data_IF_417300485077
#
_entry.id   IF_417300485077
#
_cell.length_a   1.000
_cell.length_b   1.000
_cell.length_c   1.000
_cell.angle_alpha   90.00
_cell.angle_beta   90.00
_cell.angle_gamma   90.00
#
_symmetry.space_group_name_H-M   'P 1'
#
loop_
_entity.id
_entity.type
_entity.pdbx_description
1 polymer ?
#
# COMPACT_ATOMS: atom_id res chain seq x y z
N UNK A 1 21.54 -14.60 12.48
CA UNK A 1 20.01 -14.79 12.66
C UNK A 1 19.51 -15.56 11.47
N UNK A 2 18.88 -16.46 11.39
CA UNK A 2 18.67 -17.54 10.22
C UNK A 2 17.73 -16.29 9.32
N UNK A 3 18.03 -16.06 8.37
CA UNK A 3 17.79 -14.73 7.27
C UNK A 3 16.98 -15.83 6.07
N UNK A 4 16.11 -15.55 5.51
CA UNK A 4 14.96 -16.28 4.40
C UNK A 4 16.23 -15.86 3.18
N UNK A 5 16.86 -16.49 1.88
CA UNK A 5 17.08 -16.16 0.96
C UNK A 5 16.33 -16.80 0.16
N UNK A 6 16.30 -16.14 -1.07
CA UNK A 6 16.19 -16.72 -2.30
C UNK A 6 17.13 -17.53 -3.30
N UNK A 7 17.21 -18.33 -3.42
CA UNK A 7 18.19 -19.16 -4.14
C UNK A 7 18.06 -18.82 -5.92
N UNK A 8 19.22 -18.84 -6.76
CA UNK A 8 19.07 -18.78 -8.20
C UNK A 8 18.26 -19.50 -8.86
N UNK A 9 17.59 -20.55 -7.89
CA UNK A 9 16.25 -21.35 -8.46
C UNK A 9 15.05 -20.88 -7.81
N UNK A 10 15.13 -19.62 -7.65
CA UNK A 10 13.90 -19.39 -6.90
C UNK A 10 13.12 -19.93 -5.54
N UNK A 11 13.92 -21.13 -4.90
CA UNK A 11 13.90 -21.82 -3.32
C UNK A 11 13.92 -20.40 -2.40
N UNK A 12 12.92 -20.78 -1.71
CA UNK A 12 13.50 -20.26 -0.81
C UNK A 12 13.76 -21.01 0.64
N UNK A 13 15.36 -20.46 1.13
CA UNK A 13 15.78 -21.60 2.57
C UNK A 13 16.79 -20.57 3.40
N UNK A 14 16.32 -20.69 4.52
CA UNK A 14 16.81 -20.21 5.63
C UNK A 14 18.36 -20.39 5.65
N UNK A 15 19.11 -19.08 5.88
CA UNK A 15 20.93 -19.93 5.80
C UNK A 15 20.90 -18.86 7.00
N UNK A 16 22.30 -19.55 7.84
CA UNK A 16 22.65 -18.42 8.91
C UNK A 16 23.81 -17.90 8.61
N UNK A 17 23.11 -17.05 8.40
CA UNK A 17 24.11 -14.91 8.30
C UNK A 17 24.83 -14.54 9.48
N UNK A 18 25.77 -14.15 9.51
CA UNK A 18 26.95 -14.11 10.24
C UNK A 18 26.47 -12.66 10.14
N UNK A 19 24.76 -11.95 11.33
CA UNK A 19 24.70 -10.64 11.28
C UNK A 19 25.54 -9.54 12.44
N UNK A 20 26.69 -8.43 11.63
CA UNK A 20 27.34 -7.73 12.77
C UNK A 20 26.73 -6.42 12.44
N UNK A 21 25.63 -6.27 13.83
CA UNK A 21 25.03 -4.90 14.19
C UNK A 21 26.11 -4.33 15.12
N UNK A 22 26.22 -3.32 14.53
CA UNK A 22 26.77 -1.45 15.02
C UNK A 22 25.81 -1.24 15.49
N UNK A 23 25.48 -1.48 17.31
CA UNK A 23 24.71 -0.82 17.99
C UNK A 23 24.77 0.35 18.31
N UNK A 24 26.44 0.33 18.89
CA UNK A 24 26.66 1.84 19.06
C UNK A 24 26.11 2.87 17.99
N UNK A 25 26.32 2.92 16.81
CA UNK A 25 26.01 3.62 16.23
C UNK A 25 24.56 3.51 16.18
N UNK A 26 23.91 2.67 16.25
CA UNK A 26 22.04 2.48 16.29
C UNK A 26 22.09 3.51 17.39
N UNK A 27 22.13 3.11 18.39
CA UNK A 27 21.82 3.79 19.86
C UNK A 27 22.18 5.45 19.28
N UNK A 28 23.23 5.32 19.27
CA UNK A 28 23.92 7.21 18.80
C UNK A 28 22.64 7.71 18.12
N UNK A 29 22.11 7.02 17.00
CA UNK A 29 21.16 7.53 16.11
C UNK A 29 19.81 8.29 16.93
N UNK A 30 19.70 6.96 17.71
CA UNK A 30 18.08 6.67 18.63
C UNK A 30 18.09 8.28 19.59
N UNK A 31 19.03 7.93 20.11
CA UNK A 31 19.57 9.26 21.16
C UNK A 31 19.59 10.50 20.69
N UNK A 32 19.96 10.75 19.37
CA UNK A 32 19.85 12.45 19.22
C UNK A 32 18.87 12.52 18.46
N UNK A 33 17.69 11.58 18.36
CA UNK A 33 16.08 11.61 17.49
C UNK A 33 15.29 11.45 19.13
N UNK A 34 15.73 11.57 19.56
CA UNK A 34 14.77 11.12 20.52
C UNK A 34 13.97 9.79 20.43
N UNK A 35 14.12 8.98 19.78
CA UNK A 35 13.59 7.34 19.45
C UNK A 35 14.01 6.41 20.41
N UNK A 36 13.85 5.70 20.45
CA UNK A 36 13.95 3.92 20.88
C UNK A 36 15.02 3.36 20.43
N UNK A 37 16.32 2.66 20.69
CA UNK A 37 16.75 1.32 20.31
C UNK A 37 16.05 0.14 20.77
N UNK A 38 16.16 -0.44 19.84
CA UNK A 38 15.35 -1.90 20.11
C UNK A 38 16.40 -2.95 19.81
N UNK A 39 16.39 -4.16 20.29
CA UNK A 39 17.01 -5.48 19.41
C UNK A 39 16.29 -6.71 19.42
N UNK A 40 15.85 -6.96 18.33
CA UNK A 40 15.34 -8.28 18.49
C UNK A 40 15.95 -9.71 18.29
N UNK A 41 15.96 -10.33 19.32
CA UNK A 41 16.87 -11.62 18.86
C UNK A 41 16.34 -12.41 18.14
N UNK A 42 15.07 -12.79 18.26
CA UNK A 42 14.12 -13.93 17.64
C UNK A 42 12.62 -13.57 17.58
N UNK A 43 11.50 -14.06 16.87
CA UNK A 43 10.73 -13.70 16.12
C UNK A 43 9.41 -13.19 17.32
N UNK A 44 9.48 -13.73 18.22
CA UNK A 44 8.44 -13.32 19.58
C UNK A 44 9.20 -11.93 20.48
N UNK A 45 10.20 -11.40 20.29
CA UNK A 45 11.17 -10.18 20.40
C UNK A 45 10.58 -9.30 19.36
N UNK A 46 10.45 -9.48 18.25
CA UNK A 46 10.61 -9.08 17.27
C UNK A 46 8.63 -8.18 17.05
N UNK A 47 8.15 -8.63 17.51
CA UNK A 47 6.59 -9.25 17.49
C UNK A 47 6.60 -7.87 18.54
N UNK A 48 6.68 -8.44 19.90
CA UNK A 48 6.83 -7.54 20.68
C UNK A 48 6.86 -6.21 20.53
N UNK A 49 8.18 -5.84 19.77
CA UNK A 49 8.93 -4.25 19.69
C UNK A 49 7.51 -3.60 18.55
N UNK A 50 7.06 -4.68 17.87
CA UNK A 50 6.21 -4.00 16.88
C UNK A 50 5.26 -3.34 17.62
N UNK A 51 4.19 -4.31 18.56
CA UNK A 51 3.05 -3.82 19.52
C UNK A 51 3.81 -2.63 19.79
N UNK A 52 4.72 -2.82 20.54
CA UNK A 52 5.11 -1.53 21.73
C UNK A 52 5.19 -0.01 20.89
N UNK A 53 6.01 -0.57 19.77
CA UNK A 53 5.84 1.19 18.45
C UNK A 53 4.76 1.20 18.26
N UNK A 54 3.90 0.58 17.98
CA UNK A 54 2.21 0.69 17.51
C UNK A 54 1.36 1.68 18.97
N UNK A 55 1.98 0.87 19.69
CA UNK A 55 0.95 1.71 21.41
C UNK A 55 1.55 3.36 21.45
N UNK A 56 3.06 3.67 21.04
CA UNK A 56 3.43 5.03 20.36
C UNK A 56 2.74 5.84 19.60
N UNK A 57 2.58 5.16 18.67
CA UNK A 57 1.60 5.94 17.43
C UNK A 57 0.71 6.69 17.72
N UNK A 58 1.06 8.13 18.25
CA UNK A 58 0.08 9.24 18.66
C UNK A 58 -1.01 9.62 17.91
N UNK A 59 -0.87 9.06 16.06
CA UNK A 59 -1.31 9.88 15.34
C UNK A 59 -1.81 8.55 14.35
N UNK A 60 -3.22 7.66 14.46
CA UNK A 60 -3.86 7.44 13.62
C UNK A 60 -4.36 7.98 12.12
N UNK A 61 -3.61 8.93 11.82
CA UNK A 61 -4.13 10.03 10.56
C UNK A 61 -4.56 9.07 9.14
N UNK A 62 -6.12 8.63 9.36
CA UNK A 62 -6.90 8.24 8.39
C UNK A 62 -6.71 9.66 6.99
N UNK A 63 -5.51 9.20 6.63
CA UNK A 63 -5.16 10.64 5.56
C UNK A 63 -6.50 10.27 4.77
N UNK A 64 -7.22 11.50 4.55
CA UNK A 64 -8.37 11.39 3.68
C UNK A 64 -7.80 11.67 2.47
N UNK A 65 -8.47 10.55 1.87
CA UNK A 65 -7.68 10.36 0.11
C UNK A 65 -9.04 11.08 -0.65
N UNK A 66 -8.88 11.93 -0.84
CA UNK A 66 -9.59 12.58 -2.03
C UNK A 66 -9.26 12.21 -3.42
N UNK A 67 -10.37 11.14 -3.90
CA UNK A 67 -10.36 10.93 -5.50
C UNK A 67 -10.68 11.93 -5.95
N UNK A 68 -10.27 12.62 -6.91
CA UNK A 68 -10.81 13.61 -8.22
C UNK A 68 -11.49 12.75 -9.49
N UNK A 69 -12.35 12.22 -9.17
CA UNK A 69 -13.23 11.44 -10.29
C UNK A 69 -13.54 12.18 -11.33
N UNK A 70 -13.66 11.98 -12.33
CA UNK A 70 -14.42 13.03 -13.34
C UNK A 70 -15.49 11.63 -13.66
N UNK A 71 -16.92 12.18 -14.04
CA UNK A 71 -18.06 11.11 -14.09
C UNK A 71 -18.14 11.85 -16.08
N UNK A 72 -17.76 10.62 -16.47
CA UNK A 72 -17.84 10.47 -18.40
C UNK A 72 -19.15 10.27 -18.34
N UNK A 73 -19.89 9.17 -17.70
CA UNK A 73 -21.10 8.44 -18.24
C UNK A 73 -22.21 9.74 -18.52
N UNK A 74 -22.36 10.83 -17.86
CA UNK A 74 -23.59 11.56 -19.07
C UNK A 74 -22.86 12.56 -20.30
N UNK A 75 -22.46 12.10 -20.37
CA UNK A 75 -21.72 12.18 -21.86
C UNK A 75 -22.05 11.37 -22.90
N UNK A 76 -21.83 10.50 -22.37
CA UNK A 76 -22.53 8.99 -22.99
C UNK A 76 -23.72 8.20 -23.19
N UNK A 77 -24.86 9.43 -22.17
CA UNK A 77 -25.99 8.74 -22.18
C UNK A 77 -26.55 9.52 -22.75
N UNK A 78 -25.82 10.75 -23.07
CA UNK A 78 -26.58 12.12 -23.71
C UNK A 78 -26.37 11.81 -25.58
N UNK A 79 -25.31 11.23 -25.54
CA UNK A 79 -24.77 10.75 -27.03
C UNK A 79 -26.06 9.62 -27.59
N UNK A 80 -25.97 8.42 -26.74
CA UNK A 80 -26.93 7.46 -27.08
C UNK A 80 -28.59 8.25 -27.08
N UNK A 81 -28.87 8.51 -26.73
CA UNK A 81 -30.22 9.51 -26.26
C UNK A 81 -30.25 10.11 -27.74
N UNK A 82 -29.44 10.85 -28.41
CA UNK A 82 -29.47 11.60 -29.60
C UNK A 82 -29.34 10.44 -30.85
N UNK A 83 -28.80 9.63 -30.66
CA UNK A 83 -28.53 8.45 -31.28
C UNK A 83 -29.96 7.82 -31.60
N UNK A 84 -30.68 7.17 -30.70
CA UNK A 84 -31.65 6.63 -30.40
C UNK A 84 -32.87 7.76 -31.28
N UNK A 85 -32.95 9.39 -30.36
CA UNK A 85 -33.92 10.27 -30.67
C UNK A 85 -33.84 10.15 -32.71
N UNK A 86 -32.41 10.36 -33.13
CA UNK A 86 -32.80 10.41 -34.58
C UNK A 86 -32.87 8.81 -35.77
N UNK A 87 -32.76 8.09 -34.75
CA UNK A 87 -32.99 6.70 -35.30
C UNK A 87 -34.69 6.28 -35.19
N UNK A 88 -35.39 7.08 -33.86
CA UNK A 88 -37.13 6.87 -33.93
C UNK A 88 -37.08 7.87 -35.32
N UNK A 89 -36.69 8.93 -35.59
CA UNK A 89 -36.86 9.56 -36.50
C UNK A 89 -37.04 9.46 -38.00
N UNK A 90 -36.21 8.37 -38.31
CA UNK A 90 -36.03 8.13 -39.04
C UNK A 90 -36.94 6.85 -39.71
N UNK A 91 -36.72 5.96 -38.07
CA UNK A 91 -37.93 4.79 -38.56
C UNK A 91 -39.25 5.09 -39.13
N UNK A 92 -40.00 6.52 -38.10
CA UNK A 92 -40.54 7.29 -38.56
C UNK A 92 -41.25 8.37 -39.78
N UNK A 93 -40.45 8.15 -40.52
CA UNK A 93 -39.68 8.81 -42.24
C UNK A 93 -40.32 7.77 -43.32
N UNK A 94 -39.58 6.20 -42.87
CA UNK A 94 -39.86 5.78 -43.56
C UNK A 94 -41.28 4.55 -43.12
N UNK A 95 -42.03 4.86 -42.78
CA UNK A 95 -43.19 4.45 -42.86
C UNK A 95 -44.13 5.06 -44.29
N UNK A 96 -44.51 3.92 -44.91
CA UNK A 96 -45.42 4.51 -46.30
C UNK A 96 -46.88 5.03 -45.31
#
# INVERSE_FOLDING_TARGET
APLPVTDGFGRRRLVRAKVDIDEETLKGVAEKTGAVYFRATDTASLAKIYEDINKMETTTRTIKKFELYRELFPLMIFGALILLGLDIFQTRKKLP
#
